data_IF_480257003638
#
_entry.id   IF_480257003638
#
_cell.length_a   1.000
_cell.length_b   1.000
_cell.length_c   1.000
_cell.angle_alpha   90.00
_cell.angle_beta   90.00
_cell.angle_gamma   90.00
#
_symmetry.space_group_name_H-M   'P 1'
#
loop_
_entity.id
_entity.type
_entity.pdbx_description
1 polymer ?
#
# COMPACT_ATOMS: atom_id res chain seq x y z
N UNK A 1 2.60 13.94 -6.95
CA UNK A 1 2.07 15.32 -7.56
C UNK A 1 0.75 15.08 -6.89
N UNK A 2 0.05 14.10 -6.34
CA UNK A 2 -1.39 14.31 -5.99
C UNK A 2 -1.37 15.05 -4.54
N UNK A 3 0.11 14.09 -3.62
CA UNK A 3 0.12 14.93 -2.11
C UNK A 3 0.42 16.68 -2.00
N UNK A 4 0.87 17.13 -3.60
CA UNK A 4 1.13 18.39 -3.67
C UNK A 4 -0.54 19.00 -4.06
N UNK A 5 -1.47 18.55 -4.35
CA UNK A 5 -2.86 18.57 -4.62
C UNK A 5 -3.04 18.89 -3.56
N UNK A 6 -3.36 18.33 -2.85
CA UNK A 6 -3.72 18.36 -1.56
C UNK A 6 -4.09 19.36 -0.44
N UNK A 7 -2.06 19.94 -1.19
CA UNK A 7 -2.01 20.86 -0.09
C UNK A 7 -2.49 22.05 -0.71
N UNK A 8 -2.33 22.23 -1.96
CA UNK A 8 -2.57 23.59 -3.24
C UNK A 8 -4.35 23.54 -3.31
N UNK A 9 -5.49 22.27 -3.06
CA UNK A 9 -6.62 22.54 -2.97
C UNK A 9 -7.84 23.03 -1.53
N UNK A 10 -8.61 23.38 -1.76
CA UNK A 10 -9.60 24.24 -0.86
C UNK A 10 -10.07 22.88 -0.31
N UNK A 11 -10.30 23.25 1.03
CA UNK A 11 -11.67 21.65 1.34
C UNK A 11 -12.60 21.83 0.64
N UNK A 12 -13.71 20.78 -0.21
CA UNK A 12 -13.95 19.56 -0.15
C UNK A 12 -13.00 18.87 -0.80
N UNK A 13 -12.26 19.77 -2.02
CA UNK A 13 -11.89 19.34 -3.17
C UNK A 13 -10.69 18.46 -3.14
N UNK A 14 -9.92 18.77 -2.07
CA UNK A 14 -8.52 18.55 -1.24
C UNK A 14 -9.11 16.73 -1.20
N UNK A 15 -10.37 16.03 -0.58
CA UNK A 15 -10.93 14.98 -0.61
C UNK A 15 -10.38 13.92 -1.98
N UNK A 16 -10.81 14.38 -2.73
CA UNK A 16 -10.42 13.95 -4.35
C UNK A 16 -9.09 13.64 -4.66
N UNK A 17 -7.83 14.71 -4.23
CA UNK A 17 -6.14 14.39 -4.23
C UNK A 17 -6.06 13.20 -3.71
N UNK A 18 -6.43 12.71 -2.43
CA UNK A 18 -6.31 11.85 -1.70
C UNK A 18 -6.87 10.45 -1.97
N UNK A 19 -8.28 10.47 -2.45
CA UNK A 19 -8.80 9.18 -3.14
C UNK A 19 -7.92 8.72 -4.50
N UNK A 20 -7.13 9.83 -5.24
CA UNK A 20 -6.65 8.95 -6.39
C UNK A 20 -5.50 9.18 -5.68
N UNK A 21 -5.04 9.58 -4.54
CA UNK A 21 -3.45 9.11 -3.87
C UNK A 21 -3.61 7.34 -3.86
N UNK A 22 -4.71 7.45 -3.01
CA UNK A 22 -5.19 5.97 -2.51
C UNK A 22 -5.51 4.89 -3.63
N UNK A 23 -6.04 4.94 -4.93
CA UNK A 23 -5.79 4.13 -6.18
C UNK A 23 -4.53 4.35 -6.62
N UNK A 24 -3.80 5.02 -6.55
CA UNK A 24 -2.17 4.86 -6.84
C UNK A 24 -1.20 4.05 -6.17
N UNK A 25 -1.74 4.08 -5.05
CA UNK A 25 -1.47 3.04 -3.57
C UNK A 25 -1.09 1.79 -4.12
N UNK A 26 -2.46 1.63 -4.38
CA UNK A 26 -3.24 0.56 -4.61
C UNK A 26 -2.63 -0.71 -6.24
N UNK A 27 -2.39 0.78 -6.55
CA UNK A 27 -1.75 -0.05 -7.75
C UNK A 27 -0.49 -0.72 -7.73
N UNK A 28 0.50 0.11 -6.75
CA UNK A 28 1.52 0.14 -6.50
C UNK A 28 1.51 -1.43 -5.16
N UNK A 29 1.13 -1.36 -4.76
CA UNK A 29 0.71 -2.73 -3.93
C UNK A 29 1.02 -3.96 -5.01
N UNK A 30 0.01 -3.36 -5.93
CA UNK A 30 -0.18 -4.82 -6.84
C UNK A 30 1.35 -4.95 -7.56
N UNK A 31 2.06 -4.35 -8.00
CA UNK A 31 2.49 -4.30 -9.04
C UNK A 31 4.41 -4.58 -8.21
N UNK A 32 4.26 -4.69 -6.36
CA UNK A 32 5.09 -4.75 -5.52
C UNK A 32 4.46 -6.27 -5.67
N UNK A 33 3.67 -6.80 -5.25
CA UNK A 33 3.54 -8.22 -5.10
C UNK A 33 3.50 -8.94 -5.82
N UNK A 34 3.44 -8.23 -7.64
CA UNK A 34 4.04 -9.73 -8.46
C UNK A 34 5.07 -9.95 -8.91
N UNK A 35 6.39 -8.74 -7.85
CA UNK A 35 8.16 -9.06 -7.80
C UNK A 35 7.90 -10.40 -6.76
N UNK A 36 7.40 -10.66 -5.74
CA UNK A 36 7.55 -11.51 -4.88
C UNK A 36 6.53 -12.55 -4.80
N UNK A 37 5.43 -12.37 -5.73
CA UNK A 37 4.70 -13.88 -6.13
C UNK A 37 5.36 -14.44 -6.99
N UNK A 38 5.45 -16.60 -6.58
CA UNK A 38 5.90 -17.46 -7.55
C UNK A 38 7.12 -17.50 -6.90
N UNK A 39 7.89 -17.05 -5.96
CA UNK A 39 9.07 -17.77 -5.58
C UNK A 39 8.70 -18.58 -4.28
N UNK A 40 9.96 -19.68 -4.18
CA UNK A 40 9.73 -20.50 -3.01
C UNK A 40 9.76 -19.98 -2.30
N UNK A 41 9.71 -18.65 -1.63
CA UNK A 41 9.76 -18.10 -0.36
C UNK A 41 8.85 -16.62 0.13
N UNK A 42 7.67 -17.13 -0.94
CA UNK A 42 6.43 -16.34 -1.26
C UNK A 42 6.19 -15.66 -0.29
N UNK A 43 5.53 -16.78 1.00
CA UNK A 43 4.64 -17.01 1.96
C UNK A 43 5.56 -15.74 3.39
N UNK A 44 7.35 -16.11 3.01
CA UNK A 44 8.10 -15.37 4.31
C UNK A 44 7.80 -13.75 3.78
N UNK A 45 8.42 -13.62 2.29
CA UNK A 45 8.68 -12.23 2.19
C UNK A 45 7.41 -11.63 2.28
N UNK A 46 6.16 -12.20 1.55
CA UNK A 46 4.49 -11.34 1.86
C UNK A 46 4.21 -11.20 3.21
N UNK A 47 4.93 -11.84 4.36
CA UNK A 47 4.85 -11.96 5.67
C UNK A 47 5.27 -10.59 6.20
N UNK A 48 6.63 -10.88 6.34
CA UNK A 48 7.56 -9.62 5.72
C UNK A 48 6.91 -8.29 5.54
N UNK A 49 6.36 -8.24 4.34
CA UNK A 49 5.91 -6.84 3.80
C UNK A 49 4.59 -6.36 4.47
N UNK A 50 3.47 -7.74 5.05
CA UNK A 50 2.74 -7.17 5.89
C UNK A 50 3.19 -6.02 6.91
N UNK A 51 4.26 -6.97 7.68
CA UNK A 51 4.51 -6.49 9.07
C UNK A 51 4.93 -4.92 8.90
N UNK A 52 6.60 -4.79 7.65
CA UNK A 52 6.78 -3.41 7.13
C UNK A 52 5.86 -2.83 6.89
N UNK A 53 4.40 -3.06 6.34
CA UNK A 53 3.38 -2.03 7.32
C UNK A 53 2.96 -1.64 7.98
N UNK A 54 2.87 -2.35 8.55
CA UNK A 54 2.24 -1.53 9.77
C UNK A 54 3.01 -1.05 10.75
N UNK A 55 4.92 -1.57 10.55
CA UNK A 55 5.76 -0.37 11.44
C UNK A 55 5.94 1.26 10.68
N UNK A 56 5.88 1.06 8.89
CA UNK A 56 5.79 2.40 8.33
C UNK A 56 4.80 3.54 8.98
N UNK A 57 3.75 2.82 8.87
CA UNK A 57 2.67 3.48 9.70
C UNK A 57 2.93 4.21 10.62
N UNK A 58 3.70 3.42 11.51
CA UNK A 58 3.84 4.00 13.33
C UNK A 58 4.99 5.39 12.61
N UNK A 59 6.07 5.18 12.07
CA UNK A 59 7.07 6.05 11.53
C UNK A 59 6.87 6.91 10.74
N UNK A 60 6.09 6.87 9.57
CA UNK A 60 5.46 7.92 9.12
C UNK A 60 4.78 9.06 10.00
N UNK A 61 3.70 8.73 10.94
CA UNK A 61 2.84 9.40 11.55
C UNK A 61 4.25 10.28 13.30
N UNK A 62 4.77 9.82 13.33
CA UNK A 62 5.90 10.24 14.07
C UNK A 62 6.64 11.23 13.36
N UNK A 63 7.26 10.96 12.00
CA UNK A 63 7.51 12.32 11.44
C UNK A 63 6.78 13.17 11.47
N UNK A 64 5.50 12.73 11.33
CA UNK A 64 4.18 13.55 10.62
C UNK A 64 4.99 14.71 11.69
N UNK A 65 3.93 14.09 13.12
CA UNK A 65 4.66 15.55 14.21
C UNK A 65 5.22 15.89 14.73
N UNK A 66 6.68 15.44 14.17
CA UNK A 66 8.14 15.97 14.10
C UNK A 66 8.06 17.17 13.42
N UNK A 67 7.71 17.00 11.78
CA UNK A 67 6.93 17.84 10.96
C UNK A 67 6.60 19.58 11.64
N UNK A 68 5.61 19.07 12.04
CA UNK A 68 4.80 19.99 12.10
C UNK A 68 4.77 21.04 13.63
N UNK A 69 5.45 19.78 14.87
CA UNK A 69 5.91 20.89 15.96
C UNK A 69 7.01 21.68 16.05
N UNK A 70 8.21 20.45 15.46
CA UNK A 70 9.66 21.13 15.28
C UNK A 70 9.74 21.98 14.04
N UNK A 71 9.41 21.54 13.05
CA UNK A 71 9.12 22.52 11.61
C UNK A 71 8.25 23.78 11.31
N UNK A 72 7.40 23.43 12.05
CA UNK A 72 6.05 24.50 12.02
C UNK A 72 5.35 24.69 10.38
N UNK A 73 5.07 23.52 10.13
CA UNK A 73 4.55 23.00 8.40
C UNK A 73 3.08 22.82 9.36
N UNK A 74 2.50 23.46 8.12
CA UNK A 74 1.24 23.41 8.32
C UNK A 74 0.77 21.66 7.93
N UNK A 75 -0.32 21.61 8.31
CA UNK A 75 -1.10 20.15 8.63
C UNK A 75 -1.63 20.00 6.64
N UNK A 76 -1.69 20.71 6.22
CA UNK A 76 -1.94 20.34 4.94
C UNK A 76 -0.88 20.36 3.89
N UNK A 77 0.03 20.35 3.93
CA UNK A 77 1.54 20.82 3.14
C UNK A 77 2.39 19.64 4.01
N UNK A 78 2.28 19.16 5.18
CA UNK A 78 2.63 17.92 6.11
C UNK A 78 2.79 16.69 5.20
N UNK A 79 1.43 16.28 4.37
CA UNK A 79 2.09 14.95 3.53
C UNK A 79 2.73 15.27 2.51
N UNK A 80 2.63 16.27 1.84
CA UNK A 80 3.64 16.53 0.80
C UNK A 80 4.87 16.85 1.09
N UNK A 81 5.60 17.05 2.03
CA UNK A 81 6.60 17.39 2.89
C UNK A 81 7.20 15.55 3.14
N UNK A 82 7.00 15.22 3.70
CA UNK A 82 7.25 13.82 4.20
C UNK A 82 7.37 12.92 3.12
N UNK A 83 6.07 13.04 1.69
CA UNK A 83 6.40 11.96 0.55
C UNK A 83 7.02 12.79 -0.10
N UNK A 84 8.02 13.97 -0.31
CA UNK A 84 9.07 14.20 -1.03
C UNK A 84 10.22 13.62 -0.66
N UNK A 85 10.30 13.60 1.04
CA UNK A 85 11.44 12.94 2.00
C UNK A 85 11.83 11.40 1.50
N UNK A 86 10.37 10.99 1.35
CA UNK A 86 10.19 9.47 1.15
C UNK A 86 10.49 9.12 -0.48
N UNK A 87 10.39 10.35 -1.29
CA UNK A 87 10.63 9.60 -2.66
C UNK A 87 11.91 9.35 -3.05
N UNK A 88 13.15 9.65 -2.66
CA UNK A 88 14.42 9.21 -3.28
C UNK A 88 14.72 7.69 -2.82
N UNK A 89 14.13 7.34 -1.58
CA UNK A 89 14.19 6.05 -0.94
C UNK A 89 13.07 5.00 -1.54
N UNK A 90 12.11 5.58 -2.15
CA UNK A 90 11.08 5.14 -2.76
C UNK A 90 12.18 4.51 -4.39
N UNK A 91 12.18 5.41 -4.77
CA UNK A 91 12.89 5.30 -6.68
C UNK A 91 14.54 4.50 -5.97
N UNK A 92 14.61 4.46 -4.81
CA UNK A 92 16.35 4.24 -4.61
C UNK A 92 15.88 2.19 -4.63
N UNK A 93 14.80 1.93 -3.91
CA UNK A 93 13.93 0.91 -3.59
C UNK A 93 13.72 0.23 -4.35
N UNK A 94 12.98 0.59 -5.50
CA UNK A 94 12.22 0.15 -6.92
C UNK A 94 13.27 0.35 -7.76
N UNK A 95 14.55 0.89 -7.96
CA UNK A 95 15.84 0.32 -8.78
C UNK A 95 16.38 -1.11 -8.25
N UNK A 96 16.66 -1.29 -7.17
CA UNK A 96 16.68 -1.98 -6.72
C UNK A 96 15.97 -3.76 -6.46
N UNK A 97 14.50 -3.24 -6.66
CA UNK A 97 13.74 -4.24 -6.67
C UNK A 97 14.03 -4.40 -8.89
N UNK A 98 14.51 -4.18 -9.22
CA UNK A 98 14.44 -3.96 -10.90
C UNK A 98 15.38 -4.36 -11.06
N UNK A 99 16.58 -4.83 -10.26
CA UNK A 99 18.11 -5.91 -10.45
C UNK A 99 17.70 -7.14 -10.01
N UNK A 100 16.76 -7.83 -9.04
CA UNK A 100 16.07 -8.61 -8.51
C UNK A 100 16.19 -9.77 -9.64
N UNK A 101 17.01 -10.92 -9.26
CA UNK A 101 16.92 -11.74 -10.66
C UNK A 101 15.92 -12.35 -10.70
N UNK A 102 15.95 -12.71 -11.93
CA UNK A 102 14.55 -14.11 -12.45
C UNK A 102 14.35 -15.04 -11.77
N UNK A 103 13.24 -15.60 -11.45
CA UNK A 103 12.67 -16.87 -10.79
C UNK A 103 13.18 -18.16 -11.33
N UNK A 104 13.75 -18.67 -10.71
CA UNK A 104 15.01 -19.88 -11.04
C UNK A 104 14.26 -21.13 -11.08
N UNK A 105 14.48 -21.68 -12.02
CA UNK A 105 14.39 -23.37 -12.68
C UNK A 105 13.00 -23.82 -11.76
N UNK A 106 13.45 -24.06 -9.97
CA UNK A 106 12.90 -24.17 -9.18
C UNK A 106 11.05 -24.05 -8.94
N UNK A 107 11.62 -22.37 -8.88
CA UNK A 107 10.12 -21.57 -8.65
C UNK A 107 9.57 -21.88 -9.45
N UNK A 108 9.69 -21.71 -10.95
CA UNK A 108 9.24 -22.07 -11.80
C UNK A 108 8.19 -23.47 -11.72
N UNK A 109 9.12 -24.31 -11.45
CA UNK A 109 8.69 -25.95 -11.13
C UNK A 109 7.45 -26.25 -10.25
N UNK A 110 7.80 -24.95 -9.07
CA UNK A 110 6.32 -24.99 -7.84
C UNK A 110 5.83 -24.02 -8.53
N UNK A 111 5.67 -23.27 -9.18
CA UNK A 111 4.74 -22.26 -9.79
C UNK A 111 3.38 -23.44 -10.13
N UNK A 112 2.51 -23.03 -9.53
CA UNK A 112 0.55 -23.09 -10.17
C UNK A 112 0.52 -22.55 -11.54
N UNK A 113 -0.07 -23.49 -12.34
CA UNK A 113 -0.10 -22.58 -13.90
C UNK A 113 -0.88 -21.15 -13.32
N UNK A 114 -0.36 -20.36 -13.96
CA UNK A 114 -1.12 -18.95 -14.24
C UNK A 114 -2.68 -19.12 -14.79
N UNK A 115 -3.57 -19.72 -14.50
CA UNK A 115 -4.88 -19.53 -15.63
C UNK A 115 -5.40 -18.12 -16.14
N UNK A 116 -5.17 -17.81 -17.35
CA UNK A 116 -5.53 -16.57 -17.94
C UNK A 116 -7.22 -16.40 -17.77
N UNK A 117 -7.22 -15.57 -17.12
CA UNK A 117 -8.66 -15.53 -16.56
C UNK A 117 -9.29 -14.39 -17.53
N UNK A 118 -10.35 -14.62 -18.36
CA UNK A 118 -11.11 -13.60 -19.19
C UNK A 118 -12.07 -12.99 -18.19
N UNK A 119 -12.70 -11.75 -18.97
CA UNK A 119 -13.17 -10.85 -18.06
C UNK A 119 -14.62 -11.39 -17.24
N UNK A 120 -15.40 -12.59 -18.04
CA UNK A 120 -16.21 -13.50 -17.50
C UNK A 120 -16.05 -14.41 -16.79
N UNK A 121 -14.34 -15.45 -16.60
CA UNK A 121 -14.12 -15.94 -15.82
C UNK A 121 -14.08 -15.07 -14.33
N UNK A 122 -13.05 -13.85 -14.50
CA UNK A 122 -12.77 -13.24 -13.52
C UNK A 122 -14.31 -12.74 -12.36
N UNK A 123 -15.45 -12.48 -12.71
CA UNK A 123 -16.96 -12.27 -12.69
C UNK A 123 -17.30 -13.52 -12.02
N UNK A 124 -17.18 -15.14 -13.17
CA UNK A 124 -17.53 -16.65 -11.86
C UNK A 124 -16.53 -16.72 -11.05
N UNK A 125 -15.51 -16.16 -11.12
CA UNK A 125 -14.15 -16.37 -9.65
C UNK A 125 -15.09 -15.43 -8.52
N UNK A 126 -15.33 -14.18 -8.70
CA UNK A 126 -15.86 -13.18 -8.02
C UNK A 126 -16.77 -13.60 -7.30
N UNK A 127 -18.19 -14.23 -8.18
CA UNK A 127 -19.43 -14.52 -7.94
C UNK A 127 -19.36 -16.09 -6.64
N UNK A 128 -18.24 -16.81 -7.28
CA UNK A 128 -18.17 -17.96 -6.60
C UNK A 128 -17.19 -17.83 -4.99
N UNK A 129 -16.72 -16.56 -4.78
CA UNK A 129 -15.88 -16.77 -3.61
C UNK A 129 -16.55 -15.55 -3.31
N UNK A 130 -17.40 -14.37 -3.30
CA UNK A 130 -18.46 -13.11 -3.09
C UNK A 130 -18.31 -13.57 -1.34
N UNK A 131 -19.17 -14.57 -1.40
CA UNK A 131 -19.41 -14.62 0.34
C UNK A 131 -17.83 -14.62 1.49
N UNK A 132 -16.77 -15.22 0.79
CA UNK A 132 -15.88 -15.10 1.98
C UNK A 132 -14.89 -13.89 1.54
N UNK A 133 -15.02 -13.18 0.20
CA UNK A 133 -14.62 -12.09 0.45
C UNK A 133 -14.91 -10.97 0.75
N UNK A 134 -16.55 -11.04 1.21
CA UNK A 134 -17.30 -10.10 1.85
C UNK A 134 -17.28 -10.11 3.36
N UNK A 135 -17.12 -11.29 3.65
CA UNK A 135 -16.28 -11.63 5.06
C UNK A 135 -15.06 -11.12 5.40
N UNK A 136 -14.11 -11.07 4.60
CA UNK A 136 -12.90 -10.29 4.81
C UNK A 136 -12.82 -9.32 4.67
N UNK A 137 -14.05 -8.41 3.62
CA UNK A 137 -13.69 -7.26 3.34
C UNK A 137 -14.03 -6.95 5.00
N UNK A 138 -15.32 -7.13 5.25
CA UNK A 138 -15.69 -6.66 6.44
C UNK A 138 -14.57 -6.71 7.76
N UNK A 139 -14.41 -7.89 7.83
CA UNK A 139 -13.04 -8.06 9.14
C UNK A 139 -12.29 -7.21 8.88
N UNK A 140 -11.25 -6.81 7.39
CA UNK A 140 -10.45 -5.86 7.40
C UNK A 140 -10.73 -4.57 7.65
N UNK A 141 -11.92 -4.24 7.28
CA UNK A 141 -12.59 -2.74 7.65
C UNK A 141 -12.99 -2.53 8.53
N UNK A 142 -13.11 -3.70 9.42
CA UNK A 142 -13.54 -2.64 11.47
C UNK A 142 -12.32 -2.77 11.94
N UNK A 143 -11.40 -3.96 11.30
CA UNK A 143 -10.24 -3.74 12.00
C UNK A 143 -8.86 -2.52 11.61
N UNK A 144 -9.16 -1.65 10.01
CA UNK A 144 -8.74 -0.70 10.10
C UNK A 144 -9.88 0.51 10.78
N UNK A 145 -10.80 0.48 11.19
CA UNK A 145 -11.70 1.35 12.06
C UNK A 145 -11.06 1.44 13.26
N UNK A 146 -10.86 0.25 14.23
CA UNK A 146 -10.52 0.64 14.94
C UNK A 146 -8.70 0.44 15.65
N UNK A 147 -7.98 0.23 14.14
CA UNK A 147 -7.06 1.01 14.44
C UNK A 147 -6.61 2.15 14.20
N UNK A 148 -7.23 3.26 13.54
CA UNK A 148 -7.84 4.76 13.32
C UNK A 148 -8.00 5.36 15.01
N UNK A 149 -9.33 4.74 15.34
CA UNK A 149 -9.70 4.98 16.69
C UNK A 149 -8.65 4.70 17.66
N UNK A 150 -7.83 3.53 17.98
CA UNK A 150 -6.84 4.00 18.79
C UNK A 150 -5.75 4.38 18.59
N UNK A 151 -5.40 4.83 17.55
CA UNK A 151 -4.18 5.61 17.34
C UNK A 151 -4.37 7.30 17.22
N UNK A 152 -6.12 7.43 17.09
CA UNK A 152 -6.37 8.99 17.62
C UNK A 152 -6.25 9.03 19.26
N UNK A 153 -7.07 8.32 19.63
CA UNK A 153 -7.42 8.09 21.41
C UNK A 153 -6.45 7.84 21.91
N UNK A 154 -5.51 7.09 21.54
CA UNK A 154 -4.24 6.30 22.42
C UNK A 154 -3.14 7.14 22.46
N UNK A 155 -3.16 8.30 22.05
CA UNK A 155 -1.56 9.37 22.20
C UNK A 155 -1.72 9.95 23.27
#
# INVERSE_FOLDING_TARGET
MTLVGFGLLEAPYNVAAMFVNGLSLGCTWGVIFSFIEGRKVTDILASLFGVSMVFSSGVAKSFGLFAMNEMQIDQFWMPAVIGGFALPLLVFMGCMLKRLPQPTAEDIALRNERVVLDGKGCVALFRKYAPILTLLFIGNFMLLVLRDIKEDFLV
#
